data_IF_093010868875
#
_entry.id   IF_093010868875
#
_cell.length_a   1.000
_cell.length_b   1.000
_cell.length_c   1.000
_cell.angle_alpha   90.00
_cell.angle_beta   90.00
_cell.angle_gamma   90.00
#
_symmetry.space_group_name_H-M   'P 1'
#
loop_
_entity.id
_entity.type
_entity.pdbx_description
1 polymer ?
#
# COMPACT_ATOMS: atom_id res chain seq x y z
N UNK A 1 -20.37 44.58 50.68
CA UNK A 1 -21.11 44.21 49.42
C UNK A 1 -21.22 42.64 49.22
N UNK A 2 -21.49 41.92 49.94
CA UNK A 2 -20.99 40.54 50.30
C UNK A 2 -22.46 39.54 49.74
N UNK A 3 -23.91 40.39 49.84
CA UNK A 3 -24.82 40.17 50.03
C UNK A 3 -25.67 40.08 48.45
N UNK A 4 -25.24 40.79 47.64
CA UNK A 4 -25.81 40.79 45.82
C UNK A 4 -25.38 39.36 45.07
N UNK A 5 -23.83 38.99 45.56
CA UNK A 5 -23.32 37.68 45.12
C UNK A 5 -24.14 36.67 45.00
N UNK A 6 -24.46 36.00 46.29
CA UNK A 6 -25.09 34.86 46.31
C UNK A 6 -26.31 34.74 45.73
N UNK A 7 -27.33 35.88 45.14
CA UNK A 7 -28.16 36.26 45.04
C UNK A 7 -28.52 36.22 43.32
N UNK A 8 -27.32 36.66 42.85
CA UNK A 8 -26.66 36.29 41.18
C UNK A 8 -26.58 35.08 41.02
N UNK A 9 -25.79 34.31 41.92
CA UNK A 9 -25.65 32.86 41.92
C UNK A 9 -26.85 31.74 41.41
N UNK A 10 -27.72 32.25 42.52
CA UNK A 10 -29.15 31.55 42.88
C UNK A 10 -29.86 31.62 41.24
N UNK A 11 -29.76 33.16 40.97
CA UNK A 11 -30.92 33.23 39.64
C UNK A 11 -29.91 32.49 38.10
N UNK A 12 -28.80 32.38 38.19
CA UNK A 12 -28.02 31.78 37.01
C UNK A 12 -28.29 30.36 37.02
N UNK A 13 -27.85 29.73 37.98
CA UNK A 13 -28.59 28.23 38.15
C UNK A 13 -30.09 27.82 38.29
N UNK A 14 -31.10 28.70 38.16
CA UNK A 14 -32.86 28.93 38.15
C UNK A 14 -32.52 28.57 36.57
N UNK A 15 -31.95 29.67 35.49
CA UNK A 15 -31.38 29.49 33.71
C UNK A 15 -31.49 28.04 33.19
N UNK A 16 -30.70 27.20 33.81
CA UNK A 16 -29.95 26.22 33.50
C UNK A 16 -31.15 25.05 33.40
N UNK A 17 -32.07 25.19 34.10
CA UNK A 17 -32.97 23.70 33.94
C UNK A 17 -34.35 24.17 32.59
N UNK A 18 -34.38 24.72 31.80
CA UNK A 18 -35.47 24.67 31.23
C UNK A 18 -35.17 25.06 29.56
N UNK A 19 -33.99 23.91 29.42
CA UNK A 19 -33.78 23.44 27.95
C UNK A 19 -33.62 22.37 27.56
N UNK A 20 -35.08 21.35 27.95
CA UNK A 20 -35.15 20.26 27.36
C UNK A 20 -36.73 20.07 27.12
N UNK A 21 -37.61 20.84 26.08
CA UNK A 21 -38.41 20.01 25.39
C UNK A 21 -38.00 20.12 23.86
N UNK A 22 -38.22 18.85 23.84
CA UNK A 22 -39.28 18.04 22.94
C UNK A 22 -39.49 18.68 21.54
N UNK A 23 -38.56 18.02 20.59
CA UNK A 23 -38.85 18.07 19.39
C UNK A 23 -38.81 16.42 18.64
N UNK A 24 -39.48 15.46 19.50
CA UNK A 24 -39.76 13.70 18.57
C UNK A 24 -40.56 14.28 17.29
N UNK A 25 -39.91 14.93 16.39
CA UNK A 25 -40.39 15.18 14.98
C UNK A 25 -40.43 13.68 14.40
N UNK A 26 -41.16 12.43 14.73
CA UNK A 26 -41.51 11.71 14.06
C UNK A 26 -41.51 11.33 13.12
N UNK A 27 -39.97 11.13 12.07
CA UNK A 27 -39.62 10.46 10.98
C UNK A 27 -40.13 9.60 10.81
N UNK A 28 -41.63 9.20 10.25
CA UNK A 28 -41.87 8.19 9.07
C UNK A 28 -41.13 7.55 8.28
N UNK A 29 -40.17 6.65 8.82
CA UNK A 29 -39.21 6.11 7.81
C UNK A 29 -39.93 4.68 7.54
N UNK A 30 -40.77 5.37 5.51
CA UNK A 30 -41.48 4.30 5.49
C UNK A 30 -40.02 3.40 4.89
N UNK A 31 -40.18 2.23 5.60
CA UNK A 31 -39.46 0.73 5.52
C UNK A 31 -40.48 0.38 3.91
N UNK A 32 -39.25 1.21 3.12
CA UNK A 32 -39.56 0.47 1.71
C UNK A 32 -39.08 -1.33 2.19
N UNK A 33 -39.22 -2.66 2.56
CA UNK A 33 -39.08 -3.59 2.50
C UNK A 33 -38.58 -3.67 0.92
N UNK A 34 -37.34 -3.70 0.63
CA UNK A 34 -36.87 -4.83 -0.18
C UNK A 34 -36.76 -5.56 -0.13
N UNK A 35 -37.37 -6.17 -1.42
CA UNK A 35 -37.80 -7.89 -1.79
C UNK A 35 -36.06 -8.68 -1.80
N UNK A 36 -36.26 -9.42 -0.94
CA UNK A 36 -35.23 -10.63 -0.69
C UNK A 36 -34.74 -10.84 -1.97
N UNK A 37 -35.71 -10.47 -2.99
CA UNK A 37 -35.07 -11.34 -4.57
C UNK A 37 -34.08 -10.53 -5.50
N UNK A 38 -33.82 -9.80 -4.72
CA UNK A 38 -32.26 -8.91 -5.54
C UNK A 38 -31.04 -9.74 -5.43
N UNK A 39 -31.40 -10.20 -4.24
CA UNK A 39 -29.39 -11.38 -4.18
C UNK A 39 -29.38 -12.62 -5.13
N UNK A 40 -29.96 -11.96 -6.41
CA UNK A 40 -28.92 -13.27 -7.05
C UNK A 40 -27.82 -12.88 -7.11
N UNK A 41 -27.47 -14.05 -6.58
CA UNK A 41 -25.70 -14.04 -6.59
C UNK A 41 -24.84 -13.72 -7.96
N UNK A 42 -24.56 -12.28 -8.30
CA UNK A 42 -23.73 -11.77 -9.20
C UNK A 42 -22.05 -11.68 -8.94
N UNK A 43 -21.38 -12.48 -7.90
CA UNK A 43 -20.28 -12.12 -7.18
C UNK A 43 -19.70 -13.24 -8.27
N UNK A 44 -19.98 -13.95 -9.09
CA UNK A 44 -18.63 -15.16 -9.97
C UNK A 44 -18.83 -14.60 -11.02
N UNK A 45 -19.13 -13.37 -11.25
CA UNK A 45 -18.93 -12.63 -13.02
C UNK A 45 -17.91 -11.22 -12.99
N UNK A 46 -18.62 -11.13 -11.99
CA UNK A 46 -17.52 -9.33 -11.61
C UNK A 46 -15.95 -9.78 -10.82
N UNK A 47 -15.91 -11.00 -10.29
CA UNK A 47 -14.53 -11.38 -10.23
C UNK A 47 -13.10 -11.27 -11.20
N UNK A 48 -14.13 -12.27 -12.16
CA UNK A 48 -13.58 -12.74 -13.41
C UNK A 48 -13.29 -11.68 -14.42
N UNK A 49 -14.32 -10.64 -14.42
CA UNK A 49 -14.31 -9.26 -15.29
C UNK A 49 -13.22 -8.04 -14.82
N UNK A 50 -13.12 -8.15 -13.38
CA UNK A 50 -12.27 -7.38 -12.95
C UNK A 50 -10.32 -8.06 -12.93
N UNK A 51 -10.02 -9.16 -13.26
CA UNK A 51 -9.11 -9.63 -13.45
C UNK A 51 -8.85 -9.60 -14.88
N UNK A 52 -9.87 -9.20 -15.37
CA UNK A 52 -9.33 -9.18 -17.20
C UNK A 52 -8.97 -7.66 -17.32
N UNK A 53 -9.23 -7.05 -16.33
CA UNK A 53 -8.84 -4.98 -16.58
C UNK A 53 -7.80 -4.54 -15.25
N UNK A 54 -7.09 -5.51 -15.35
CA UNK A 54 -5.68 -5.51 -14.46
C UNK A 54 -4.56 -5.97 -14.48
N UNK A 55 -3.39 -5.16 -14.70
CA UNK A 55 -2.02 -5.10 -14.89
C UNK A 55 -1.68 -6.07 -13.64
N UNK A 56 -1.11 -7.71 -14.33
CA UNK A 56 -0.32 -8.65 -13.55
C UNK A 56 1.30 -8.54 -13.73
N UNK A 57 1.81 -8.52 -12.52
CA UNK A 57 3.61 -8.56 -12.66
C UNK A 57 3.87 -9.94 -12.65
N UNK A 58 4.79 -10.40 -13.81
CA UNK A 58 5.08 -11.75 -13.25
C UNK A 58 6.63 -11.13 -13.08
N UNK A 59 7.60 -11.96 -12.29
CA UNK A 59 8.68 -11.71 -11.57
C UNK A 59 9.37 -12.72 -12.22
N UNK A 60 10.42 -12.72 -13.42
CA UNK A 60 11.16 -13.70 -13.99
C UNK A 60 12.20 -14.38 -13.41
N UNK A 61 12.89 -13.69 -12.17
CA UNK A 61 14.04 -13.95 -11.04
C UNK A 61 13.31 -12.71 -10.01
N UNK A 62 13.01 -13.46 -8.72
CA UNK A 62 13.05 -12.66 -7.85
C UNK A 62 14.22 -12.65 -6.84
N UNK A 63 14.71 -13.81 -6.94
CA UNK A 63 16.50 -14.02 -6.01
C UNK A 63 17.62 -13.97 -6.86
N UNK A 64 18.19 -13.15 -6.72
CA UNK A 64 19.88 -12.51 -7.30
C UNK A 64 20.71 -13.33 -6.21
N UNK A 65 21.83 -14.07 -6.41
CA UNK A 65 22.58 -14.37 -5.50
C UNK A 65 24.20 -14.18 -6.22
N UNK A 66 24.98 -13.29 -5.63
CA UNK A 66 25.83 -12.33 -6.38
C UNK A 66 27.09 -13.21 -5.90
N UNK A 67 27.20 -14.82 -5.07
CA UNK A 67 28.05 -15.64 -4.28
C UNK A 67 29.34 -14.85 -3.63
N UNK A 68 30.45 -14.64 -3.60
CA UNK A 68 31.52 -14.09 -2.81
C UNK A 68 32.07 -13.13 -3.35
N UNK A 69 32.31 -12.03 -2.34
CA UNK A 69 32.96 -10.62 -2.89
C UNK A 69 33.84 -9.71 -1.86
N UNK A 70 34.62 -9.16 -2.07
CA UNK A 70 35.16 -8.45 -1.29
C UNK A 70 34.63 -7.56 -0.73
N UNK A 71 34.79 -6.79 0.25
CA UNK A 71 34.38 -5.86 1.24
C UNK A 71 34.61 -4.40 0.37
N UNK A 72 33.63 -3.95 -0.06
CA UNK A 72 33.88 -2.62 -0.81
C UNK A 72 33.39 -2.88 -2.39
N UNK A 73 33.13 -3.68 -2.66
CA UNK A 73 32.87 -4.09 -3.75
C UNK A 73 31.36 -3.77 -4.54
N UNK A 74 31.00 -3.38 -5.30
CA UNK A 74 29.64 -2.67 -5.82
C UNK A 74 29.06 -3.67 -7.02
N UNK A 75 27.87 -4.19 -6.57
CA UNK A 75 27.38 -5.46 -7.41
C UNK A 75 26.06 -4.98 -7.84
N UNK A 76 25.65 -4.90 -9.53
CA UNK A 76 24.46 -4.17 -9.81
C UNK A 76 23.62 -5.96 -10.82
N UNK A 77 22.75 -5.75 -10.62
CA UNK A 77 21.65 -6.53 -11.18
C UNK A 77 20.61 -6.29 -11.45
N UNK A 78 19.93 -6.58 -12.99
CA UNK A 78 19.08 -6.60 -13.75
C UNK A 78 18.07 -7.61 -13.45
N UNK A 79 16.91 -7.66 -12.82
CA UNK A 79 15.44 -8.01 -12.25
C UNK A 79 14.58 -8.36 -13.68
N UNK A 80 14.42 -8.91 -14.46
CA UNK A 80 13.37 -8.91 -15.26
C UNK A 80 11.86 -8.53 -14.92
N UNK A 81 11.23 -8.53 -15.20
CA UNK A 81 9.51 -8.17 -14.95
C UNK A 81 8.90 -8.18 -16.58
N UNK A 82 8.04 -8.84 -16.50
CA UNK A 82 7.04 -8.62 -17.22
C UNK A 82 5.61 -8.31 -16.67
N UNK A 83 5.03 -7.73 -17.32
CA UNK A 83 3.60 -7.20 -17.61
C UNK A 83 2.63 -8.45 -18.58
N UNK A 84 1.80 -9.55 -17.90
CA UNK A 84 1.21 -10.58 -18.10
C UNK A 84 -0.14 -10.11 -17.97
N UNK A 85 -0.95 -8.79 -17.87
CA UNK A 85 -2.03 -8.27 -17.72
C UNK A 85 -2.64 -8.04 -18.94
N UNK A 86 -3.79 -7.06 -18.72
CA UNK A 86 -4.17 -6.50 -20.20
C UNK A 86 -4.42 -4.98 -19.89
N UNK A 87 -3.96 -4.40 -19.29
CA UNK A 87 -3.65 -2.82 -18.33
C UNK A 87 -2.34 -2.72 -18.46
N UNK A 88 -2.17 -1.32 -18.48
CA UNK A 88 -0.68 -1.20 -18.07
C UNK A 88 -0.43 -1.40 -16.74
N UNK A 89 1.10 -1.63 -16.59
CA UNK A 89 1.57 -1.72 -15.35
C UNK A 89 2.27 -0.64 -15.14
N UNK A 90 2.46 0.27 -13.64
CA UNK A 90 2.81 1.27 -13.26
C UNK A 90 3.65 0.80 -11.88
N UNK A 91 4.97 1.11 -11.57
CA UNK A 91 5.10 0.87 -10.77
C UNK A 91 5.66 2.24 -9.83
N UNK A 92 4.91 2.66 -9.23
CA UNK A 92 4.52 4.01 -8.20
C UNK A 92 6.24 4.74 -7.36
N UNK A 93 7.20 2.95 -6.81
CA UNK A 93 8.37 3.00 -6.23
C UNK A 93 9.02 1.76 -5.78
N UNK A 94 10.15 2.13 -5.76
CA UNK A 94 11.05 0.88 -5.55
C UNK A 94 12.03 1.38 -4.28
N UNK A 95 12.11 0.75 -3.14
CA UNK A 95 13.08 1.37 -1.98
C UNK A 95 13.96 -0.42 -1.85
N UNK A 96 15.27 -0.21 -1.48
CA UNK A 96 16.05 -0.81 -0.45
C UNK A 96 15.68 -1.04 0.91
N UNK A 97 15.83 -2.05 1.59
CA UNK A 97 15.67 -2.59 2.80
C UNK A 97 16.52 -1.80 3.80
N UNK A 98 17.85 -1.44 2.77
CA UNK A 98 18.88 -0.11 3.72
C UNK A 98 19.47 0.50 2.49
N UNK A 99 20.02 1.60 2.84
CA UNK A 99 20.67 2.65 1.82
C UNK A 99 21.78 2.38 0.97
N UNK A 100 22.12 1.08 1.42
CA UNK A 100 23.23 0.28 0.74
C UNK A 100 22.73 -0.48 -0.60
N UNK A 101 21.42 -0.10 -0.90
CA UNK A 101 20.71 -0.80 -1.94
C UNK A 101 20.01 0.07 -2.51
N UNK A 102 20.28 0.46 -3.94
CA UNK A 102 19.85 1.42 -4.54
C UNK A 102 19.30 0.71 -5.49
N UNK A 103 17.47 0.52 -5.91
CA UNK A 103 17.12 0.16 -6.95
C UNK A 103 16.64 1.56 -8.23
N UNK A 104 16.86 1.62 -9.18
CA UNK A 104 16.60 2.04 -10.65
C UNK A 104 15.42 1.59 -11.41
N UNK A 105 14.13 1.87 -11.81
CA UNK A 105 13.51 1.43 -12.63
C UNK A 105 12.51 2.75 -13.50
N UNK A 106 12.13 1.98 -14.56
CA UNK A 106 11.53 2.81 -15.30
C UNK A 106 10.13 3.51 -14.71
N UNK A 107 9.81 4.70 -15.38
CA UNK A 107 8.80 5.75 -14.68
C UNK A 107 7.75 5.39 -15.71
N UNK A 108 7.86 5.21 -16.70
CA UNK A 108 6.31 4.97 -17.77
C UNK A 108 5.78 3.68 -17.47
N UNK A 109 5.03 3.86 -18.25
CA UNK A 109 3.63 2.52 -18.03
C UNK A 109 4.61 1.52 -18.77
N UNK A 110 4.38 0.08 -18.28
CA UNK A 110 4.78 -1.37 -19.18
C UNK A 110 3.34 -1.69 -19.47
N UNK A 111 3.08 -1.69 -21.15
CA UNK A 111 2.35 -2.30 -21.48
C UNK A 111 1.77 -3.73 -21.79
N UNK A 112 0.96 -4.04 -21.96
CA UNK A 112 -0.02 -5.41 -21.68
C UNK A 112 1.94 -6.37 -22.98
N UNK A 113 1.78 -7.34 -22.38
CA UNK A 113 3.06 -8.39 -22.67
C UNK A 113 4.61 -7.51 -22.46
N UNK A 114 4.62 -6.82 -22.55
CA UNK A 114 6.22 -6.25 -22.24
C UNK A 114 6.43 -6.01 -20.85
N UNK A 115 8.32 -6.05 -21.35
CA UNK A 115 9.47 -6.49 -19.82
C UNK A 115 9.66 -5.34 -20.00
N UNK A 116 10.36 -5.53 -18.38
CA UNK A 116 10.72 -3.91 -17.96
C UNK A 116 12.00 -4.68 -17.05
N UNK A 117 13.60 -3.85 -17.11
CA UNK A 117 14.14 -4.01 -16.05
C UNK A 117 14.20 -3.24 -14.85
N UNK A 118 14.23 -3.99 -13.73
CA UNK A 118 14.88 -3.17 -12.48
C UNK A 118 16.22 -3.44 -12.14
N UNK A 119 17.56 -2.21 -12.17
CA UNK A 119 18.31 -2.52 -11.76
C UNK A 119 18.47 -2.34 -9.94
N UNK A 120 19.35 -3.00 -9.45
CA UNK A 120 19.29 -2.86 -7.64
C UNK A 120 20.96 -2.90 -8.03
N UNK A 121 21.57 -1.68 -7.30
CA UNK A 121 22.93 -1.76 -6.92
C UNK A 121 22.98 -2.07 -5.60
N UNK A 122 23.67 -2.79 -5.41
CA UNK A 122 24.03 -2.91 -3.85
C UNK A 122 25.79 -2.42 -3.68
N UNK A 123 26.31 -2.18 -2.41
CA UNK A 123 27.44 -1.12 -1.90
C UNK A 123 27.73 -2.17 -0.97
N UNK A 124 29.03 -2.93 -0.57
CA UNK A 124 29.04 -3.72 0.26
C UNK A 124 30.52 -3.12 1.41
N UNK A 125 30.54 -1.79 1.16
CA UNK A 125 31.05 -0.85 1.97
C UNK A 125 30.86 -1.40 3.35
N UNK A 126 32.03 -1.14 4.48
CA UNK A 126 31.42 -1.70 6.06
C UNK A 126 30.70 -3.23 5.79
N UNK A 127 30.68 -3.57 5.07
CA UNK A 127 29.67 -5.25 5.27
C UNK A 127 30.87 -6.60 5.41
N UNK A 128 30.21 -7.72 5.92
CA UNK A 128 30.97 -8.67 6.22
C UNK A 128 29.99 -9.47 6.68
N UNK A 129 30.78 -10.74 5.72
CA UNK A 129 29.67 -12.19 5.84
C UNK A 129 28.17 -12.02 4.86
N UNK A 130 27.42 -12.94 5.24
CA UNK A 130 26.21 -13.47 4.69
C UNK A 130 24.98 -12.44 5.18
N UNK A 131 24.49 -11.70 3.19
CA UNK A 131 24.15 -10.87 3.44
C UNK A 131 22.88 -10.94 2.49
N UNK A 132 21.65 -10.53 2.68
CA UNK A 132 20.20 -10.34 2.25
C UNK A 132 20.04 -9.13 2.41
N UNK A 133 19.23 -8.29 1.25
CA UNK A 133 19.04 -7.28 1.35
C UNK A 133 17.49 -7.67 -0.02
N UNK A 134 16.50 -7.05 0.96
CA UNK A 134 15.44 -6.62 0.19
C UNK A 134 14.80 -5.66 -0.92
N UNK A 135 14.30 -5.39 -1.79
CA UNK A 135 13.73 -4.24 -3.13
C UNK A 135 12.09 -4.78 -2.65
N UNK A 136 11.36 -3.37 -2.04
CA UNK A 136 10.36 -3.52 -2.57
C UNK A 136 9.88 -2.86 -3.69
N UNK A 137 8.68 -3.12 -4.51
CA UNK A 137 8.18 -2.38 -5.14
C UNK A 137 6.36 -2.21 -4.88
N UNK A 138 6.33 -0.94 -5.29
CA UNK A 138 5.21 -0.48 -4.91
C UNK A 138 4.38 -0.57 -6.76
N UNK A 139 3.58 -0.84 -6.95
CA UNK A 139 2.94 -1.26 -8.03
C UNK A 139 1.20 -1.35 -8.10
N UNK A 140 0.52 -0.87 -9.70
CA UNK A 140 -0.86 -0.81 -9.55
C UNK A 140 -1.52 -1.89 -9.58
N UNK A 141 -0.82 -3.44 -9.82
CA UNK A 141 -1.04 -4.80 -9.63
C UNK A 141 -1.65 -5.26 -8.54
N UNK A 142 -2.15 -6.44 -8.09
CA UNK A 142 -3.12 -7.06 -7.42
C UNK A 142 -1.91 -8.04 -7.29
N UNK A 143 -1.39 -8.66 -5.71
CA UNK A 143 -0.84 -7.33 -4.97
C UNK A 143 0.10 -6.53 -5.37
N UNK A 144 -0.18 -5.56 -4.52
CA UNK A 144 0.45 -3.91 -5.14
C UNK A 144 1.93 -4.24 -4.59
N UNK A 145 2.46 -5.38 -3.87
CA UNK A 145 3.72 -5.08 -3.39
C UNK A 145 3.85 -6.49 -4.18
N UNK A 146 5.78 -6.11 -4.75
CA UNK A 146 6.61 -7.18 -5.15
C UNK A 146 7.47 -6.95 -4.08
N UNK A 147 8.53 -8.35 -4.21
CA UNK A 147 9.62 -8.13 -3.33
C UNK A 147 10.88 -8.66 -4.26
N UNK A 148 11.80 -8.49 -4.43
CA UNK A 148 12.87 -8.60 -4.91
C UNK A 148 13.98 -9.12 -4.08
N UNK A 149 15.09 -9.77 -4.14
CA UNK A 149 16.14 -10.16 -3.22
C UNK A 149 17.53 -9.97 -3.80
N UNK A 150 18.54 -9.78 -3.11
CA UNK A 150 19.82 -9.58 -3.85
C UNK A 150 20.76 -10.28 -2.25
N UNK A 151 21.39 -11.36 -2.51
CA UNK A 151 21.88 -12.12 -1.69
C UNK A 151 23.44 -12.61 -1.70
N UNK A 152 24.52 -12.83 -1.32
CA UNK A 152 25.82 -13.57 -1.24
C UNK A 152 26.60 -13.12 0.08
N UNK A 153 27.82 -13.76 -0.18
CA UNK A 153 28.62 -13.29 1.29
C UNK A 153 29.82 -12.62 0.43
N UNK A 154 30.26 -11.99 1.78
CA UNK A 154 31.51 -10.83 1.71
C UNK A 154 32.32 -11.40 2.45
N UNK A 155 33.65 -11.03 2.21
CA UNK A 155 34.75 -11.35 2.36
C UNK A 155 35.31 -10.45 3.28
N UNK A 156 36.57 -10.14 3.53
CA UNK A 156 37.49 -9.14 3.76
C UNK A 156 38.56 -8.99 2.70
#
# INVERSE_FOLDING_TARGET
MKKNLSKFLILVSLILIYSCDDATKKVESKEKRLSTDLVKNSQTSSDKKLSLTQPIVEILEADFDFGEIKQGDIVSHNYKIKNIGNTDLLISSAKGSCGCTVPEWPKDPIGPGEQANIKVTFDSKGKIGKQAKRVTLMTNAIPNVKILTIKGNIVQ
#
